data_IF_824715374581
#
_entry.id   IF_824715374581
#
_cell.length_a   1.000
_cell.length_b   1.000
_cell.length_c   1.000
_cell.angle_alpha   90.00
_cell.angle_beta   90.00
_cell.angle_gamma   90.00
#
_symmetry.space_group_name_H-M   'P 1'
#
loop_
_entity.id
_entity.type
_entity.pdbx_description
1 polymer ?
#
# COMPACT_ATOMS: atom_id res chain seq x y z
N UNK A 1 -14.10 22.28 -4.95
CA UNK A 1 -13.74 20.68 -4.31
C UNK A 1 -14.71 19.44 -4.29
N UNK A 2 -13.92 18.48 -4.93
CA UNK A 2 -14.78 17.03 -5.27
C UNK A 2 -15.56 16.52 -4.13
N UNK A 3 -16.85 16.34 -3.92
CA UNK A 3 -17.52 15.71 -3.18
C UNK A 3 -18.13 14.46 -3.85
N UNK A 4 -16.99 13.58 -4.11
CA UNK A 4 -17.22 12.12 -4.87
C UNK A 4 -17.30 11.05 -4.03
N UNK A 5 -18.34 10.87 -3.60
CA UNK A 5 -18.84 9.85 -2.34
C UNK A 5 -17.53 8.39 -2.69
N UNK A 6 -17.03 8.67 -3.57
CA UNK A 6 -16.13 7.23 -3.34
C UNK A 6 -14.85 7.96 -2.65
N UNK A 7 -14.35 9.28 -2.41
CA UNK A 7 -13.17 9.64 -2.32
C UNK A 7 -13.04 8.76 -0.43
N UNK A 8 -13.93 9.03 0.45
CA UNK A 8 -13.70 8.65 1.90
C UNK A 8 -13.58 7.33 1.46
N UNK A 9 -14.68 6.53 1.40
CA UNK A 9 -14.59 4.82 1.25
C UNK A 9 -12.92 4.76 0.99
N UNK A 10 -12.84 5.61 -0.04
CA UNK A 10 -10.98 4.87 -0.65
C UNK A 10 -9.62 5.30 0.05
N UNK A 11 -9.69 6.41 0.94
CA UNK A 11 -8.96 6.51 1.75
C UNK A 11 -8.90 5.89 3.08
N UNK A 12 -10.24 5.31 3.50
CA UNK A 12 -10.78 4.59 4.61
C UNK A 12 -10.19 2.94 4.35
N UNK A 13 -10.75 2.27 2.83
CA UNK A 13 -10.16 1.18 2.75
C UNK A 13 -8.43 1.15 2.69
N UNK A 14 -8.01 2.01 2.54
CA UNK A 14 -6.43 2.22 1.82
C UNK A 14 -5.61 1.83 3.62
N UNK A 15 -6.61 2.88 4.35
CA UNK A 15 -6.14 2.95 5.75
C UNK A 15 -6.06 1.71 6.72
N UNK A 16 -7.36 1.16 6.56
CA UNK A 16 -7.67 -0.44 6.71
C UNK A 16 -6.66 -1.24 6.39
N UNK A 17 -6.31 -1.71 4.92
CA UNK A 17 -5.40 -2.14 4.18
C UNK A 17 -3.57 -1.95 4.93
N UNK A 18 -3.22 -0.84 4.96
CA UNK A 18 -1.80 -0.93 5.38
C UNK A 18 -1.97 -0.77 6.63
N UNK A 19 -2.52 -0.27 7.55
CA UNK A 19 -2.79 -1.11 8.88
C UNK A 19 -2.80 -2.56 9.15
N UNK A 20 -3.94 -3.20 8.30
CA UNK A 20 -4.12 -4.56 8.30
C UNK A 20 -2.67 -4.86 8.41
N UNK A 21 -2.16 -4.99 6.89
CA UNK A 21 -0.89 -5.57 6.57
C UNK A 21 0.15 -4.75 7.64
N UNK A 22 0.24 -3.55 8.06
CA UNK A 22 1.81 -3.17 8.89
C UNK A 22 1.24 -4.03 10.48
N UNK A 23 0.80 -4.25 10.83
CA UNK A 23 -0.19 -4.87 12.06
C UNK A 23 0.52 -6.24 11.86
N UNK A 24 0.07 -7.23 10.54
CA UNK A 24 0.55 -8.20 10.55
C UNK A 24 1.95 -8.28 10.23
N UNK A 25 2.71 -7.64 9.80
CA UNK A 25 4.23 -7.38 10.18
C UNK A 25 4.72 -7.30 11.25
N UNK A 26 4.13 -6.41 12.07
CA UNK A 26 4.55 -5.68 13.84
C UNK A 26 4.67 -7.21 13.90
N UNK A 27 3.50 -8.04 14.50
CA UNK A 27 2.67 -9.10 15.25
C UNK A 27 3.21 -10.41 15.13
N UNK A 28 4.09 -10.54 13.45
CA UNK A 28 3.75 -11.99 13.38
C UNK A 28 5.21 -12.37 12.94
N UNK A 29 6.66 -12.16 14.00
CA UNK A 29 7.73 -12.47 13.94
C UNK A 29 7.69 -14.52 13.88
N UNK A 30 6.69 -15.12 13.60
CA UNK A 30 6.98 -16.32 12.97
C UNK A 30 6.29 -16.25 11.87
N UNK A 31 6.37 -15.72 10.97
CA UNK A 31 5.45 -15.08 9.70
C UNK A 31 7.22 -14.93 8.99
N UNK A 32 7.74 -13.78 9.98
CA UNK A 32 9.20 -13.55 9.53
C UNK A 32 10.19 -15.24 9.71
N UNK A 33 10.03 -15.68 10.03
CA UNK A 33 10.87 -17.22 10.78
C UNK A 33 10.58 -18.11 9.31
N UNK A 34 9.26 -17.57 9.04
CA UNK A 34 8.68 -18.57 7.66
C UNK A 34 9.61 -17.98 6.34
N UNK A 35 9.75 -16.66 6.50
CA UNK A 35 11.25 -15.92 5.70
C UNK A 35 12.38 -16.21 5.78
N UNK A 36 12.67 -16.31 6.72
CA UNK A 36 14.28 -16.69 7.71
C UNK A 36 14.73 -18.40 7.13
N UNK A 37 14.57 -18.60 5.79
CA UNK A 37 14.65 -20.07 5.43
C UNK A 37 16.87 -19.44 4.79
N UNK A 38 17.45 -20.27 4.70
CA UNK A 38 18.84 -19.97 3.86
C UNK A 38 18.32 -19.36 2.62
N UNK A 39 17.15 -19.53 1.74
CA UNK A 39 17.12 -18.99 0.95
C UNK A 39 16.65 -17.40 0.99
N UNK A 40 15.49 -17.30 1.67
CA UNK A 40 15.24 -16.01 1.76
C UNK A 40 15.60 -15.39 2.45
N UNK A 41 16.67 -15.72 3.08
CA UNK A 41 17.76 -14.71 3.83
C UNK A 41 18.74 -14.23 2.56
N UNK A 42 19.63 -15.58 1.63
CA UNK A 42 19.93 -14.81 0.51
C UNK A 42 19.22 -14.53 -0.68
N UNK A 43 18.10 -14.57 -0.88
CA UNK A 43 17.08 -13.64 -1.29
C UNK A 43 16.51 -12.41 -1.01
N UNK A 44 17.17 -12.21 0.54
CA UNK A 44 17.00 -10.80 1.03
C UNK A 44 16.92 -9.74 -0.47
N UNK A 45 15.92 -9.83 -0.86
CA UNK A 45 15.21 -8.27 -1.76
C UNK A 45 15.53 -7.57 -0.89
N UNK A 46 16.32 -6.29 -1.17
CA UNK A 46 16.15 -4.88 -0.66
C UNK A 46 14.57 -4.68 -0.37
N UNK A 47 13.46 -5.02 -1.10
CA UNK A 47 12.14 -5.21 -0.04
C UNK A 47 12.04 -5.71 1.06
N UNK A 48 12.60 -6.71 1.38
CA UNK A 48 12.60 -7.98 2.79
C UNK A 48 13.16 -7.27 3.96
N UNK A 49 14.26 -6.58 3.13
CA UNK A 49 14.84 -5.84 4.53
C UNK A 49 14.54 -4.72 4.64
N UNK A 50 13.61 -3.89 3.69
CA UNK A 50 13.35 -2.29 4.14
C UNK A 50 11.32 -2.17 4.51
N UNK A 51 10.89 -3.42 3.71
CA UNK A 51 9.43 -3.38 5.06
C UNK A 51 9.53 -3.64 6.37
N UNK A 52 10.57 -4.51 6.53
CA UNK A 52 10.80 -5.31 7.93
C UNK A 52 12.00 -4.70 8.65
N UNK A 53 12.38 -3.66 8.71
CA UNK A 53 13.29 -2.71 9.25
C UNK A 53 13.07 -1.41 10.24
N UNK A 54 11.26 -1.54 10.29
CA UNK A 54 10.82 -0.94 11.15
C UNK A 54 9.25 -1.87 11.67
N UNK A 55 9.83 -3.24 11.42
CA UNK A 55 8.53 -4.25 11.69
C UNK A 55 7.12 -3.64 11.53
N UNK A 56 6.64 -3.19 10.46
CA UNK A 56 5.52 -2.35 9.90
C UNK A 56 4.81 -1.39 10.47
N UNK A 57 5.86 -0.50 11.49
CA UNK A 57 5.01 0.43 12.26
C UNK A 57 5.07 1.57 11.49
N UNK A 58 6.17 1.47 10.02
CA UNK A 58 5.88 2.86 9.41
C UNK A 58 4.73 2.37 8.52
N UNK A 59 4.30 1.48 8.19
CA UNK A 59 3.06 1.29 7.02
C UNK A 59 1.67 1.38 7.72
N UNK A 60 1.24 1.31 9.52
CA UNK A 60 0.55 1.64 10.27
C UNK A 60 0.75 3.11 10.67
N UNK A 61 1.86 3.85 10.61
CA UNK A 61 1.92 5.19 10.17
C UNK A 61 1.43 6.16 8.88
N UNK A 62 1.40 5.19 7.91
CA UNK A 62 0.95 5.61 6.68
C UNK A 62 -0.82 5.37 6.90
N UNK A 63 -1.44 4.05 7.36
CA UNK A 63 -2.65 3.91 7.78
C UNK A 63 -3.28 4.95 8.58
N UNK A 64 -2.70 5.74 9.50
CA UNK A 64 -3.54 6.60 10.46
C UNK A 64 -3.44 7.60 9.53
N UNK A 65 -2.16 8.21 9.27
CA UNK A 65 -2.38 9.10 7.93
C UNK A 65 -3.37 9.25 7.05
N UNK A 66 -3.94 8.04 6.71
CA UNK A 66 -4.99 8.14 5.42
C UNK A 66 -6.42 8.13 5.92
N UNK A 67 -6.21 7.53 6.82
CA UNK A 67 -7.37 7.73 8.16
C UNK A 67 -7.63 9.12 8.64
N UNK A 68 -7.00 9.75 8.49
CA UNK A 68 -7.39 11.34 8.94
C UNK A 68 -7.12 11.90 7.66
N UNK A 69 -6.81 11.67 6.12
CA UNK A 69 -7.28 12.50 5.76
C UNK A 69 -9.09 11.87 4.50
N UNK A 70 -9.16 10.78 5.11
CA UNK A 70 -10.29 10.27 5.14
C UNK A 70 -11.51 11.05 5.92
N UNK A 71 -11.36 12.32 6.56
CA UNK A 71 -11.74 13.27 7.25
C UNK A 71 -11.52 14.79 6.61
N UNK A 72 -11.07 14.57 5.90
CA UNK A 72 -10.64 16.37 4.64
C UNK A 72 -10.73 15.89 3.69
N UNK A 73 -11.40 16.91 2.65
CA UNK A 73 -11.84 17.08 1.14
C UNK A 73 -10.51 16.91 0.84
N UNK A 74 -10.43 16.08 -0.15
CA UNK A 74 -9.16 15.53 -1.46
C UNK A 74 -9.45 16.32 -2.20
N UNK A 75 -8.34 17.16 -2.87
CA UNK A 75 -8.36 17.03 -4.56
C UNK A 75 -7.71 16.41 -5.42
N UNK A 76 -7.58 16.57 -6.43
CA UNK A 76 -7.03 15.97 -7.70
C UNK A 76 -5.12 15.61 -7.08
N UNK A 77 -4.61 16.24 -6.56
CA UNK A 77 -2.94 16.46 -6.39
C UNK A 77 -3.44 14.94 -5.15
N UNK A 78 -3.42 15.12 -4.36
CA UNK A 78 -3.92 14.56 -2.87
C UNK A 78 -4.24 13.15 -3.44
N UNK A 79 -5.20 12.56 -4.09
CA UNK A 79 -5.52 11.48 -4.67
C UNK A 79 -4.47 10.95 -5.60
N UNK A 80 -3.75 11.84 -6.62
CA UNK A 80 -2.62 11.22 -7.26
C UNK A 80 -1.42 10.61 -6.41
N UNK A 81 -1.19 11.62 -5.06
CA UNK A 81 0.34 11.26 -4.51
C UNK A 81 -0.15 10.14 -3.87
N UNK A 82 -1.63 9.99 -3.41
CA UNK A 82 -1.75 8.63 -2.64
C UNK A 82 -2.02 7.68 -3.66
N UNK A 83 -2.16 7.47 -4.54
CA UNK A 83 -2.12 6.07 -5.55
C UNK A 83 -0.86 6.16 -6.16
N UNK A 84 -0.11 7.18 -6.73
CA UNK A 84 1.38 6.66 -6.62
C UNK A 84 2.11 6.18 -5.23
N UNK A 85 1.75 6.83 -4.44
CA UNK A 85 2.11 5.90 -3.12
C UNK A 85 1.76 4.09 -3.19
N UNK A 86 0.93 4.12 -3.04
CA UNK A 86 0.01 2.68 -3.31
C UNK A 86 1.03 2.49 -4.86
N UNK A 87 1.18 2.94 -5.04
CA UNK A 87 1.97 1.81 -6.71
C UNK A 87 3.35 1.25 -6.33
N UNK A 88 3.98 1.88 -5.94
CA UNK A 88 5.61 1.99 -5.08
C UNK A 88 5.51 0.85 -4.28
N UNK A 89 4.70 0.20 -3.45
CA UNK A 89 5.04 -1.35 -2.65
C UNK A 89 4.10 -2.17 -4.13
N UNK A 90 3.38 -1.86 -4.42
CA UNK A 90 3.41 -2.98 -5.92
C UNK A 90 3.93 -3.25 -6.51
N UNK A 91 5.27 -2.18 -7.27
CA UNK A 91 5.87 -2.38 -8.14
C UNK A 91 7.00 -3.44 -7.21
N UNK A 92 7.64 -2.76 -5.81
CA UNK A 92 8.55 -3.74 -5.12
C UNK A 92 8.23 -5.33 -5.04
N UNK A 93 6.98 -5.42 -4.44
CA UNK A 93 6.48 -6.89 -4.82
C UNK A 93 6.48 -7.66 -5.96
N UNK A 94 6.16 -6.58 -6.99
CA UNK A 94 6.40 -7.27 -8.39
C UNK A 94 7.67 -7.62 -8.54
N UNK A 95 8.48 -6.87 -8.03
CA UNK A 95 9.92 -7.54 -8.74
C UNK A 95 10.55 -8.66 -7.29
N UNK A 96 10.28 -8.63 -6.57
CA UNK A 96 10.61 -9.79 -5.16
C UNK A 96 9.65 -10.91 -6.17
N UNK A 97 8.32 -10.90 -6.70
CA UNK A 97 7.48 -12.00 -7.08
C UNK A 97 8.15 -12.68 -8.49
N UNK A 98 8.61 -11.69 -9.29
CA UNK A 98 9.45 -12.45 -10.30
C UNK A 98 10.88 -12.42 -10.12
N UNK A 99 11.64 -11.66 -9.16
CA UNK A 99 12.65 -11.78 -9.02
C UNK A 99 13.64 -12.85 -7.89
N UNK A 100 12.47 -13.66 -7.13
CA UNK A 100 12.67 -15.20 -6.32
C UNK A 100 11.46 -16.21 -6.38
N UNK A 101 11.63 -17.29 -6.24
CA UNK A 101 10.85 -18.43 -6.04
C UNK A 101 9.66 -18.21 -5.07
N UNK A 102 9.55 -17.16 -4.64
CA UNK A 102 8.64 -17.33 -3.52
C UNK A 102 7.18 -16.66 -4.10
N UNK A 103 6.46 -17.56 -4.87
CA UNK A 103 5.36 -17.05 -4.96
C UNK A 103 4.11 -17.48 -4.10
N UNK A 104 3.93 -16.80 -3.22
CA UNK A 104 3.26 -17.26 -2.43
C UNK A 104 2.24 -16.16 -2.15
N UNK A 105 0.72 -16.55 -1.61
CA UNK A 105 -0.72 -15.41 -1.28
C UNK A 105 0.25 -14.30 -0.57
N UNK A 106 1.33 -14.20 0.43
CA UNK A 106 1.46 -13.28 1.20
C UNK A 106 2.10 -12.08 0.59
N UNK A 107 2.86 -12.11 -0.93
CA UNK A 107 3.21 -11.29 -1.58
C UNK A 107 2.41 -11.11 -2.15
N UNK A 108 1.29 -11.75 -3.69
CA UNK A 108 0.40 -11.91 -4.61
C UNK A 108 -0.74 -10.64 -4.17
N UNK A 109 -1.38 -11.27 -2.66
CA UNK A 109 -2.70 -10.35 -2.46
C UNK A 109 -2.39 -9.15 -1.78
N UNK A 110 -1.32 -8.61 -0.98
CA UNK A 110 -0.75 -7.69 -1.04
C UNK A 110 -0.75 -7.00 -2.72
N UNK A 111 0.19 -7.24 -3.41
CA UNK A 111 0.50 -6.82 -4.40
C UNK A 111 -0.63 -5.84 -5.21
N UNK A 112 -1.98 -6.82 -5.52
CA UNK A 112 -2.85 -6.69 -5.69
C UNK A 112 -3.67 -5.78 -5.42
N UNK A 113 -4.00 -5.77 -4.06
CA UNK A 113 -4.27 -4.64 -3.38
C UNK A 113 -3.54 -3.44 -3.61
N UNK A 114 -2.51 -3.01 -3.83
CA UNK A 114 -1.42 -2.12 -4.05
C UNK A 114 -2.00 -1.59 -5.20
N UNK A 115 -2.18 -2.19 -6.26
CA UNK A 115 -2.47 -2.14 -7.28
C UNK A 115 -3.72 -1.52 -7.59
N UNK A 116 -4.83 -1.95 -7.07
CA UNK A 116 -5.92 -1.68 -7.21
C UNK A 116 -6.22 -0.26 -6.41
N UNK A 117 -5.71 0.30 -5.15
CA UNK A 117 -5.30 1.35 -4.72
C UNK A 117 -4.76 2.55 -5.63
N UNK A 118 -3.90 2.26 -6.28
CA UNK A 118 -3.27 2.98 -7.27
C UNK A 118 -4.03 3.04 -8.40
N UNK A 119 -4.56 2.51 -9.12
CA UNK A 119 -5.67 2.51 -10.03
C UNK A 119 -6.66 3.47 -9.72
N UNK A 120 -7.32 3.41 -8.43
CA UNK A 120 -8.11 3.81 -7.49
C UNK A 120 -8.37 5.39 -7.19
N UNK A 121 -6.91 5.52 -7.04
CA UNK A 121 -6.43 6.93 -6.86
C UNK A 121 -6.41 7.75 -7.78
N UNK A 122 -5.72 7.33 -9.16
CA UNK A 122 -5.49 8.11 -10.42
C UNK A 122 -7.29 7.85 -10.84
N UNK A 123 -7.91 7.52 -10.70
CA UNK A 123 -9.32 7.20 -11.54
C UNK A 123 -9.97 8.75 -10.50
N UNK A 124 -9.89 8.47 -9.24
CA UNK A 124 -10.78 9.83 -8.67
C UNK A 124 -9.92 10.76 -8.76
N UNK A 125 -8.64 10.64 -8.70
CA UNK A 125 -8.20 12.31 -9.54
C UNK A 125 -8.08 12.61 -10.84
N UNK A 126 -8.50 11.97 -11.87
CA UNK A 126 -8.80 12.75 -13.11
C UNK A 126 -10.35 12.76 -13.07
N UNK A 127 -11.32 12.18 -11.83
CA UNK A 127 -12.50 12.31 -11.80
C UNK A 127 -12.50 14.07 -11.34
N UNK A 128 -12.01 14.01 -10.36
CA UNK A 128 -11.77 15.31 -9.18
C UNK A 128 -11.17 16.37 -9.94
N UNK A 129 -10.30 16.52 -11.13
CA UNK A 129 -9.94 17.22 -11.88
C UNK A 129 -11.04 17.98 -13.10
N UNK A 130 -12.12 16.92 -13.26
CA UNK A 130 -12.67 16.97 -14.52
C UNK A 130 -13.63 18.06 -14.10
N UNK A 131 -13.93 18.03 -12.59
CA UNK A 131 -14.94 18.79 -11.77
C UNK A 131 -14.48 20.34 -11.00
N UNK A 132 -13.39 20.78 -11.79
CA UNK A 132 -12.98 22.26 -11.74
C UNK A 132 -13.34 22.99 -12.88
N UNK A 133 -14.44 23.60 -13.09
CA UNK A 133 -14.41 24.51 -14.10
C UNK A 133 -13.23 25.49 -14.06
N UNK A 134 -13.38 25.19 -15.36
CA UNK A 134 -12.15 26.68 -16.14
C UNK A 134 -12.41 28.03 -15.91
#
# INVERSE_FOLDING_TARGET
MTSDRWVRPYFLAMAAYWTIFGLGAALSPGTMNAFLTPEGVAASTAFSDHVWLHAGLDLVTVGVLLFGLSFVPAGSLILRVAGVAALLPAVAIGISVFGTPYWNGLFIIPGIGFLAFAAGGLVLAQRAAAAVPS
#
